data_IF_215785299581
#
_entry.id   IF_215785299581
#
_cell.length_a   1.000
_cell.length_b   1.000
_cell.length_c   1.000
_cell.angle_alpha   90.00
_cell.angle_beta   90.00
_cell.angle_gamma   90.00
#
_symmetry.space_group_name_H-M   'P 1'
#
loop_
_entity.id
_entity.type
_entity.pdbx_description
1 polymer ?
#
# COMPACT_ATOMS: atom_id res chain seq x y z
N UNK A 1 26.49 -2.16 17.38
CA UNK A 1 25.35 -1.32 17.29
C UNK A 1 25.43 -0.66 15.88
N UNK A 2 25.17 -1.23 14.72
CA UNK A 2 25.18 -0.20 13.37
C UNK A 2 24.07 -0.11 12.88
N UNK A 3 23.29 1.32 13.00
CA UNK A 3 21.82 1.48 12.61
C UNK A 3 22.10 2.54 10.85
N UNK A 4 23.36 1.56 10.42
CA UNK A 4 23.79 2.25 9.14
C UNK A 4 23.28 1.94 7.70
N UNK A 5 22.33 1.11 7.39
CA UNK A 5 22.10 0.71 5.87
C UNK A 5 20.38 0.91 5.45
N UNK A 6 19.61 1.46 6.47
CA UNK A 6 18.55 1.98 5.87
C UNK A 6 18.03 3.47 5.11
N UNK A 7 18.28 3.20 3.60
CA UNK A 7 17.82 4.08 2.67
C UNK A 7 16.91 3.72 2.68
N UNK A 8 15.96 4.68 2.93
CA UNK A 8 14.57 5.35 2.75
C UNK A 8 13.40 4.74 2.77
N UNK A 9 12.68 4.60 3.90
CA UNK A 9 11.11 3.93 3.89
C UNK A 9 10.42 4.72 3.47
N UNK A 10 9.89 4.86 2.56
CA UNK A 10 8.85 5.61 1.52
C UNK A 10 7.29 5.46 2.15
N UNK A 11 6.54 5.86 3.09
CA UNK A 11 5.32 5.26 3.30
C UNK A 11 4.04 6.37 2.71
N UNK A 12 3.09 5.58 2.27
CA UNK A 12 2.38 6.39 1.33
C UNK A 12 1.07 6.34 2.09
N UNK A 13 0.16 7.38 2.66
CA UNK A 13 -1.37 7.27 3.50
C UNK A 13 -2.24 7.32 2.46
N UNK A 14 -3.20 6.65 2.48
CA UNK A 14 -4.35 6.04 2.06
C UNK A 14 -5.58 7.13 1.56
N UNK A 15 -5.34 8.64 1.98
CA UNK A 15 -6.00 9.52 1.24
C UNK A 15 -5.04 10.97 0.60
N UNK A 16 -4.53 10.69 -0.78
CA UNK A 16 -4.26 12.15 -1.50
C UNK A 16 -4.20 11.43 -3.00
N UNK A 17 -5.44 12.46 -3.40
CA UNK A 17 -5.32 12.80 -5.06
C UNK A 17 -4.91 12.10 -6.26
N UNK A 18 -5.32 12.15 -6.87
CA UNK A 18 -5.43 11.87 -8.67
C UNK A 18 -4.07 12.03 -8.89
N UNK A 19 -3.45 13.29 -9.21
CA UNK A 19 -2.42 13.38 -9.15
C UNK A 19 -1.17 12.03 -9.11
N UNK A 20 -1.23 11.67 -7.81
CA UNK A 20 -0.13 10.50 -7.46
C UNK A 20 -0.56 9.09 -8.43
N UNK A 21 -1.34 8.58 -8.42
CA UNK A 21 -2.02 7.49 -9.37
C UNK A 21 -1.03 8.08 -10.80
N UNK A 22 -1.01 9.12 -11.38
CA UNK A 22 -0.50 9.48 -12.68
C UNK A 22 0.86 9.42 -12.74
N UNK A 23 1.60 9.32 -11.69
CA UNK A 23 3.04 9.32 -11.25
C UNK A 23 3.58 7.99 -11.44
N UNK A 24 2.64 7.08 -10.77
CA UNK A 24 3.19 5.84 -10.44
C UNK A 24 2.98 4.88 -12.37
N UNK A 25 1.62 5.47 -12.71
CA UNK A 25 1.41 5.03 -14.14
C UNK A 25 2.92 5.68 -14.96
N UNK A 26 3.61 6.43 -14.42
CA UNK A 26 4.80 7.39 -15.54
C UNK A 26 5.69 6.49 -15.23
N UNK A 27 6.16 5.74 -14.16
CA UNK A 27 7.40 5.43 -13.25
C UNK A 27 7.13 3.79 -13.66
N UNK A 28 6.49 3.03 -13.70
CA UNK A 28 5.63 1.94 -14.15
C UNK A 28 5.37 1.72 -16.05
N UNK A 29 5.90 1.01 -16.61
CA UNK A 29 5.68 0.79 -18.38
C UNK A 29 4.61 -0.26 -18.05
N UNK A 30 3.93 -0.51 -17.59
CA UNK A 30 2.37 -1.14 -17.21
C UNK A 30 1.21 0.42 -16.17
N UNK A 31 0.07 0.27 -17.46
CA UNK A 31 -0.95 0.84 -17.00
C UNK A 31 -1.61 0.47 -15.42
N UNK A 32 -1.97 0.61 -14.86
CA UNK A 32 -2.71 0.52 -13.73
C UNK A 32 -4.12 -0.26 -14.16
N UNK A 33 -5.06 -1.13 -13.64
CA UNK A 33 -6.04 -0.88 -14.02
C UNK A 33 -7.33 -0.11 -14.02
N UNK A 34 -8.27 0.17 -15.00
CA UNK A 34 -8.85 1.00 -15.09
C UNK A 34 -10.66 0.67 -13.40
N UNK A 35 -10.84 2.10 -13.18
CA UNK A 35 -11.46 1.81 -11.98
C UNK A 35 -12.43 1.57 -12.14
N UNK A 36 -13.58 0.68 -11.34
CA UNK A 36 -14.68 0.03 -11.36
C UNK A 36 -15.94 1.12 -11.03
N UNK A 37 -15.61 2.36 -10.40
CA UNK A 37 -16.48 3.38 -10.23
C UNK A 37 -15.75 4.55 -10.49
N UNK A 38 -16.77 5.91 -10.86
CA UNK A 38 -16.00 7.08 -10.70
C UNK A 38 -16.88 7.76 -9.61
N UNK A 39 -15.41 8.24 -8.82
CA UNK A 39 -15.72 9.36 -7.90
C UNK A 39 -14.42 10.47 -8.76
N UNK A 40 -15.02 11.68 -8.15
CA UNK A 40 -14.43 13.03 -8.43
C UNK A 40 -12.77 13.00 -8.01
N UNK A 41 -12.64 12.48 -7.09
CA UNK A 41 -11.72 13.09 -6.33
C UNK A 41 -10.45 11.57 -6.12
N UNK A 42 -10.73 10.41 -6.24
CA UNK A 42 -10.05 9.26 -6.43
C UNK A 42 -10.38 8.18 -7.74
N UNK A 43 -9.68 7.16 -7.57
CA UNK A 43 -9.66 6.34 -8.70
C UNK A 43 -10.35 4.99 -7.48
N UNK A 44 -11.43 4.73 -7.69
CA UNK A 44 -12.17 3.39 -6.80
C UNK A 44 -12.53 1.84 -7.51
N UNK A 45 -11.71 1.67 -6.53
CA UNK A 45 -11.84 0.18 -7.02
C UNK A 45 -12.68 -0.97 -6.14
N UNK A 46 -13.16 -2.34 -6.48
CA UNK A 46 -13.21 -2.93 -5.43
C UNK A 46 -12.35 -3.67 -5.02
N UNK A 47 -12.68 -4.46 -3.86
CA UNK A 47 -11.19 -4.90 -3.23
C UNK A 47 -10.44 -6.16 -4.00
N UNK A 48 -10.95 -6.99 -4.92
CA UNK A 48 -9.85 -7.68 -5.77
C UNK A 48 -8.77 -6.37 -7.01
N UNK A 49 -9.38 -5.80 -7.17
CA UNK A 49 -8.81 -4.76 -8.11
C UNK A 49 -8.13 -3.55 -6.97
N UNK A 50 -8.12 -3.52 -5.94
CA UNK A 50 -7.09 -3.14 -4.94
C UNK A 50 -6.27 -3.61 -4.40
N UNK A 51 -6.39 -4.96 -4.26
CA UNK A 51 -4.78 -5.92 -3.88
C UNK A 51 -4.17 -5.83 -4.74
N UNK A 52 -4.51 -5.92 -6.42
CA UNK A 52 -3.59 -5.67 -7.42
C UNK A 52 -3.19 -4.79 -7.41
N UNK A 53 -3.92 -3.74 -7.29
CA UNK A 53 -3.22 -1.99 -7.52
C UNK A 53 -2.09 -1.93 -6.47
N UNK A 54 -2.57 -2.31 -5.33
CA UNK A 54 -1.69 -2.04 -3.92
C UNK A 54 -0.31 -3.13 -4.59
N UNK A 55 -0.43 -4.28 -5.15
CA UNK A 55 0.93 -5.06 -5.65
C UNK A 55 1.63 -3.51 -6.58
N UNK A 56 0.57 -3.46 -7.84
CA UNK A 56 1.43 -2.79 -8.23
C UNK A 56 2.13 -1.32 -7.95
N UNK A 57 1.41 -1.02 -7.18
CA UNK A 57 2.05 0.46 -6.66
C UNK A 57 3.36 0.16 -5.79
N UNK A 58 3.38 -1.05 -5.02
CA UNK A 58 4.38 -1.45 -4.40
C UNK A 58 5.49 -1.77 -5.57
N UNK A 59 5.70 -2.57 -6.08
CA UNK A 59 6.27 -3.00 -7.19
C UNK A 59 6.85 -1.42 -7.84
N UNK A 60 6.52 -0.88 -8.32
CA UNK A 60 6.27 0.34 -9.06
C UNK A 60 7.67 1.34 -8.23
N UNK A 61 7.26 1.23 -7.09
CA UNK A 61 8.07 2.42 -5.90
C UNK A 61 9.36 1.36 -5.91
N UNK A 62 9.25 -0.07 -5.38
CA UNK A 62 10.25 -0.70 -5.49
C UNK A 62 11.59 -0.93 -6.85
N UNK A 63 10.98 -0.77 -7.70
CA UNK A 63 11.86 -0.86 -9.45
C UNK A 63 12.24 0.83 -9.44
N UNK A 64 11.67 1.66 -8.89
CA UNK A 64 12.43 2.63 -9.38
C UNK A 64 13.11 3.91 -8.87
N UNK A 65 12.81 3.08 -7.29
CA UNK A 65 13.56 3.78 -5.71
C UNK A 65 14.71 3.17 -5.46
N UNK A 66 14.85 1.41 -6.32
CA UNK A 66 15.26 0.54 -5.38
C UNK A 66 15.48 0.19 -3.93
N UNK A 67 14.79 0.53 -3.27
CA UNK A 67 14.35 0.87 -1.98
C UNK A 67 14.41 -1.20 -1.58
N UNK A 68 15.09 -0.96 -0.44
CA UNK A 68 14.71 -2.63 0.19
C UNK A 68 13.15 -3.23 0.34
N UNK A 69 12.45 -1.84 1.10
CA UNK A 69 10.99 -2.11 1.33
C UNK A 69 10.55 -1.27 0.70
N UNK A 70 8.85 -2.11 -0.08
CA UNK A 70 8.17 -0.78 -0.51
C UNK A 70 6.76 -1.05 -0.12
N UNK A 71 6.12 -0.21 0.27
CA UNK A 71 4.46 -0.48 0.79
C UNK A 71 3.62 0.88 -0.40
N UNK A 72 2.98 -0.41 -1.06
CA UNK A 72 1.55 0.21 -1.87
C UNK A 72 0.32 -0.27 -0.95
N UNK A 73 -0.96 0.83 -0.89
CA UNK A 73 -1.97 0.49 0.02
C UNK A 73 -3.03 1.28 -0.87
N UNK A 74 -4.33 0.60 -0.86
CA UNK A 74 -5.00 1.50 -1.87
C UNK A 74 -6.74 0.88 -1.35
N UNK A 75 -7.92 1.48 -1.05
CA UNK A 75 -9.16 1.03 -0.65
C UNK A 75 -10.48 2.21 -1.20
N UNK A 76 -10.98 1.15 -2.34
CA UNK A 76 -12.11 1.94 -2.79
C UNK A 76 -13.50 1.25 -1.83
N UNK A 77 -14.08 0.27 -2.74
CA UNK A 77 -15.64 -0.85 -1.75
C UNK A 77 -14.78 -2.06 -1.60
N UNK A 78 -15.04 -1.91 -0.36
CA UNK A 78 -14.63 -3.66 0.62
C UNK A 78 -13.33 -2.85 1.27
N UNK A 79 -12.74 -4.21 1.82
CA UNK A 79 -11.28 -3.98 2.74
C UNK A 79 -10.29 -3.44 2.54
N UNK A 80 -10.20 -2.69 1.21
CA UNK A 80 -9.07 -2.30 0.13
C UNK A 80 -8.02 -3.51 0.26
N UNK A 81 -6.95 -3.07 -0.35
CA UNK A 81 -5.52 -3.82 -0.20
C UNK A 81 -3.87 -2.97 0.10
N UNK A 82 -3.21 -4.01 0.23
CA UNK A 82 -2.12 -3.68 1.28
C UNK A 82 -0.81 -4.32 0.85
N UNK A 83 0.09 -3.99 0.54
CA UNK A 83 0.98 -4.80 -0.26
C UNK A 83 2.23 -4.33 0.35
N UNK A 84 3.38 -5.11 0.84
CA UNK A 84 4.56 -4.80 1.46
C UNK A 84 5.30 -5.46 0.37
N UNK A 85 6.49 -5.18 -0.08
CA UNK A 85 7.26 -5.99 -1.05
C UNK A 85 8.50 -5.55 -0.68
N UNK A 86 9.57 -6.72 -0.23
CA UNK A 86 10.57 -7.24 0.27
C UNK A 86 11.43 -7.49 -1.11
N UNK A 87 12.91 -7.63 -0.67
CA UNK A 87 13.97 -7.81 -1.53
C UNK A 87 13.28 -9.60 -1.64
N UNK A 88 12.73 -10.42 -0.97
CA UNK A 88 13.06 -11.50 -0.83
C UNK A 88 11.24 -12.38 -0.67
N UNK A 89 9.87 -11.19 -0.30
CA UNK A 89 9.18 -11.46 -0.51
C UNK A 89 7.99 -11.00 -0.56
N UNK A 90 6.50 -11.12 -0.90
CA UNK A 90 5.15 -10.47 -1.43
C UNK A 90 4.55 -10.58 -0.32
N UNK A 91 3.88 -9.80 0.50
CA UNK A 91 2.95 -9.92 1.45
C UNK A 91 1.83 -9.28 1.17
N UNK A 92 0.87 -9.44 0.80
CA UNK A 92 -0.75 -9.08 0.25
C UNK A 92 -1.83 -9.90 1.62
N UNK A 93 -2.49 -8.11 2.01
CA UNK A 93 -3.92 -8.36 2.87
C UNK A 93 -4.22 -7.60 2.61
N UNK A 94 -5.43 -7.44 3.44
CA UNK A 94 -6.87 -6.41 3.25
C UNK A 94 -7.01 -5.94 4.99
N UNK A 95 -7.65 -4.89 5.17
CA UNK A 95 -7.80 -4.20 6.42
C UNK A 95 -9.32 -5.56 6.86
N UNK A 96 -9.57 -5.27 8.05
CA UNK A 96 -10.53 -6.11 8.74
C UNK A 96 -11.75 -5.54 8.22
N UNK A 97 -11.79 -4.12 8.24
CA UNK A 97 -13.04 -3.24 8.38
C UNK A 97 -13.29 -3.10 6.78
N UNK A 98 -14.39 -3.43 6.79
CA UNK A 98 -15.04 -3.07 5.48
C UNK A 98 -15.69 -1.64 5.20
N UNK A 99 -15.22 -0.51 3.83
CA UNK A 99 -15.78 0.50 4.26
C UNK A 99 -16.01 0.83 2.81
N UNK A 100 -16.56 2.08 2.67
CA UNK A 100 -17.12 2.36 1.24
C UNK A 100 -17.01 3.66 1.00
N UNK A 101 -16.19 4.15 -0.06
CA UNK A 101 -15.51 5.72 0.06
C UNK A 101 -16.70 6.30 -1.10
N UNK A 102 -17.77 5.84 -1.16
CA UNK A 102 -18.73 6.81 -2.32
C UNK A 102 -19.89 6.99 -0.99
N UNK A 103 -20.27 6.28 -0.15
CA UNK A 103 -21.28 6.91 0.69
C UNK A 103 -20.45 7.20 2.26
N UNK A 104 -18.82 7.15 2.60
CA UNK A 104 -18.67 7.08 3.75
C UNK A 104 -18.13 6.47 4.77
N UNK A 105 -18.90 5.15 4.68
CA UNK A 105 -19.04 4.01 5.48
C UNK A 105 -17.52 3.67 5.66
N UNK A 106 -17.46 3.86 7.41
CA UNK A 106 -16.43 3.58 8.10
C UNK A 106 -14.73 3.84 7.46
N UNK A 107 -14.79 5.14 6.88
CA UNK A 107 -13.52 5.46 6.53
C UNK A 107 -12.53 5.72 7.21
N UNK A 108 -12.57 6.01 8.74
CA UNK A 108 -11.34 6.62 9.46
C UNK A 108 -11.36 4.72 10.49
N UNK A 109 -12.10 4.44 10.92
CA UNK A 109 -12.28 3.05 10.96
C UNK A 109 -11.31 1.66 10.32
N UNK A 110 -11.24 2.29 8.93
CA UNK A 110 -10.63 1.61 7.93
C UNK A 110 -9.56 1.74 7.96
N UNK A 111 -8.98 3.21 7.81
CA UNK A 111 -8.08 3.52 7.69
C UNK A 111 -6.92 3.37 8.62
N UNK A 112 -7.48 3.71 10.10
CA UNK A 112 -6.78 2.95 11.33
C UNK A 112 -6.48 1.33 11.31
N UNK A 113 -7.71 0.67 11.23
CA UNK A 113 -6.83 -0.57 11.06
C UNK A 113 -5.71 -0.81 10.28
N UNK A 114 -5.90 -0.55 8.70
CA UNK A 114 -4.86 -0.69 7.39
C UNK A 114 -3.73 -0.08 8.25
N UNK A 115 -3.29 1.00 8.67
CA UNK A 115 -2.06 1.36 9.24
C UNK A 115 -1.93 0.45 10.31
N UNK A 116 -2.33 0.27 11.55
CA UNK A 116 -2.34 -0.67 12.52
C UNK A 116 -1.92 -2.15 12.02
N UNK A 117 -2.10 -2.99 10.89
CA UNK A 117 -1.78 -3.96 10.38
C UNK A 117 -0.62 -4.03 9.59
N UNK A 118 -0.68 -2.85 9.39
CA UNK A 118 0.75 -2.70 7.76
C UNK A 118 1.87 -2.01 8.98
N UNK A 119 1.59 -1.49 10.39
CA UNK A 119 2.98 -1.45 10.95
C UNK A 119 3.33 -2.58 11.89
N UNK A 120 2.05 -3.52 12.42
CA UNK A 120 2.65 -4.85 12.93
C UNK A 120 3.30 -5.47 12.04
N UNK A 121 2.68 -6.00 10.69
CA UNK A 121 3.12 -6.89 9.84
C UNK A 121 4.99 -6.01 9.40
N UNK A 122 4.61 -4.97 9.08
CA UNK A 122 6.47 -4.59 8.67
C UNK A 122 7.37 -4.63 10.12
N UNK A 123 6.74 -5.19 11.42
CA UNK A 123 7.78 -4.89 12.49
C UNK A 123 8.18 -6.37 12.33
N UNK A 124 6.89 -7.03 12.11
CA UNK A 124 7.41 -8.98 11.71
C UNK A 124 8.48 -9.24 10.64
N UNK A 125 8.40 -8.43 9.56
CA UNK A 125 9.15 -8.06 8.20
C UNK A 125 10.40 -8.09 8.94
N UNK A 126 10.41 -7.05 9.37
CA UNK A 126 11.83 -6.30 10.12
C UNK A 126 12.37 -7.12 11.06
N UNK A 127 12.01 -8.06 11.78
CA UNK A 127 12.49 -9.20 12.67
C UNK A 127 13.05 -10.45 11.87
N UNK A 128 12.08 -10.70 10.70
CA UNK A 128 12.34 -11.91 10.44
C UNK A 128 13.40 -11.62 9.25
N UNK A 129 13.29 -10.88 8.15
CA UNK A 129 13.72 -10.74 7.51
C UNK A 129 15.10 -10.15 7.22
N UNK A 130 15.33 -8.86 8.09
CA UNK A 130 16.08 -7.96 8.29
C UNK A 130 17.41 -8.04 10.18
N UNK A 131 16.29 -8.71 10.67
CA UNK A 131 17.18 -9.13 11.98
C UNK A 131 16.82 -7.98 12.92
N UNK A 132 16.17 -7.17 12.90
CA UNK A 132 15.72 -6.21 13.22
C UNK A 132 14.51 -6.40 14.48
N UNK A 133 15.32 -6.22 15.59
CA UNK A 133 14.71 -6.27 17.21
C UNK A 133 14.50 -4.96 17.60
N UNK A 134 12.81 -4.60 17.40
CA UNK A 134 12.45 -3.37 18.34
C UNK A 134 12.62 -3.36 19.48
N UNK A 135 13.25 -2.88 20.39
CA UNK A 135 13.03 -2.68 21.85
C UNK A 135 12.18 -2.57 22.89
#
# INVERSE_FOLDING_TARGET
MDLLHFKNLSFFPIYLEFRRFLIIQKWQKRKLPPSDYTYRYAKVYNEKKDIEVAYLMAKGLKNKLRCNIAIGTTAGIGRGGICILTDNRRYLFTTDIYGDILTGKNLVERSENGISKTLNKLVEILSNEYGIRLL
#
